data_IF_170892109539
#
_entry.id   IF_170892109539
#
_cell.length_a   1.000
_cell.length_b   1.000
_cell.length_c   1.000
_cell.angle_alpha   90.00
_cell.angle_beta   90.00
_cell.angle_gamma   90.00
#
_symmetry.space_group_name_H-M   'P 1'
#
loop_
_entity.id
_entity.type
_entity.pdbx_description
1 polymer ?
#
# COMPACT_ATOMS: atom_id res chain seq x y z
N UNK A 1 1.54 12.72 29.86
CA UNK A 1 2.09 11.16 28.92
C UNK A 1 1.72 11.97 27.84
N UNK A 2 1.17 12.81 27.35
CA UNK A 2 0.31 12.70 25.80
C UNK A 2 1.36 12.88 25.04
N UNK A 3 2.54 13.34 25.31
CA UNK A 3 3.77 13.14 24.18
C UNK A 3 3.95 11.94 23.28
N UNK A 4 3.80 10.83 24.08
CA UNK A 4 4.12 9.88 23.14
C UNK A 4 3.31 9.49 22.01
N UNK A 5 1.92 9.54 22.07
CA UNK A 5 1.09 9.77 21.30
C UNK A 5 0.84 9.83 19.85
N UNK A 6 1.01 11.36 20.39
CA UNK A 6 1.50 12.25 19.15
C UNK A 6 2.67 12.19 18.25
N UNK A 7 3.93 11.58 18.76
CA UNK A 7 4.90 11.02 17.82
C UNK A 7 4.64 9.52 17.11
N UNK A 8 3.65 8.98 17.84
CA UNK A 8 2.97 7.68 17.26
C UNK A 8 2.07 7.91 15.97
N UNK A 9 1.18 8.87 16.13
CA UNK A 9 0.48 9.51 15.33
C UNK A 9 1.08 9.87 14.02
N UNK A 10 2.17 10.68 14.07
CA UNK A 10 3.01 11.42 12.99
C UNK A 10 3.17 10.53 12.31
N UNK A 11 4.06 9.32 13.27
CA UNK A 11 5.09 8.33 12.52
C UNK A 11 4.08 7.59 11.69
N UNK A 12 2.38 6.88 12.17
CA UNK A 12 2.18 6.17 11.74
C UNK A 12 1.42 6.99 10.57
N UNK A 13 0.81 8.14 10.27
CA UNK A 13 0.46 8.79 9.30
C UNK A 13 1.24 9.31 7.86
N UNK A 14 2.76 9.10 7.92
CA UNK A 14 3.91 9.34 7.53
C UNK A 14 4.21 8.37 6.57
N UNK A 15 4.12 7.18 7.42
CA UNK A 15 3.81 5.79 6.90
C UNK A 15 3.01 5.52 5.74
N UNK A 16 1.75 6.06 5.73
CA UNK A 16 0.58 5.59 5.57
C UNK A 16 0.58 6.73 4.22
N UNK A 17 1.35 7.95 4.42
CA UNK A 17 1.31 8.79 3.47
C UNK A 17 2.61 8.02 2.15
N UNK A 18 3.72 7.70 2.60
CA UNK A 18 4.85 7.47 1.92
C UNK A 18 4.09 5.72 0.78
N UNK A 19 3.29 5.10 1.86
CA UNK A 19 2.62 4.09 0.48
C UNK A 19 1.87 4.71 -0.07
N UNK A 20 0.96 5.63 0.04
CA UNK A 20 -0.30 5.88 -0.87
C UNK A 20 0.58 6.66 -1.79
N UNK A 21 1.66 7.48 -1.73
CA UNK A 21 2.42 8.81 -2.42
C UNK A 21 3.67 8.28 -3.24
N UNK A 22 4.04 7.34 -2.85
CA UNK A 22 5.14 7.05 -3.69
C UNK A 22 5.05 5.25 -3.83
N UNK A 23 5.27 4.55 -3.60
CA UNK A 23 4.83 2.84 -3.45
C UNK A 23 3.64 2.34 -4.45
N UNK A 24 2.20 3.03 -4.42
CA UNK A 24 0.88 2.50 -5.31
C UNK A 24 1.47 3.33 -6.43
N UNK A 25 1.83 3.97 -6.66
CA UNK A 25 2.27 4.70 -8.26
C UNK A 25 3.07 3.89 -8.37
N UNK A 26 4.11 3.43 -8.18
CA UNK A 26 5.42 2.59 -8.32
C UNK A 26 5.20 1.11 -8.61
N UNK A 27 4.22 0.71 -7.72
CA UNK A 27 4.03 -0.38 -8.06
C UNK A 27 2.46 -0.51 -9.15
N UNK A 28 1.75 0.31 -10.17
CA UNK A 28 1.19 0.44 -10.85
C UNK A 28 1.90 0.09 -12.12
N UNK A 29 2.76 1.17 -12.20
CA UNK A 29 3.85 1.84 -13.68
C UNK A 29 4.49 0.27 -13.44
N UNK A 30 4.84 -0.91 -12.34
CA UNK A 30 4.99 -2.19 -12.70
C UNK A 30 4.25 -3.18 -13.09
N UNK A 31 3.23 -3.02 -12.90
CA UNK A 31 2.03 -3.86 -12.88
C UNK A 31 1.75 -3.34 -14.15
N UNK A 32 1.60 -1.78 -14.86
CA UNK A 32 1.02 -1.91 -16.41
C UNK A 32 2.53 -2.32 -17.51
N UNK A 33 3.74 -2.21 -16.60
CA UNK A 33 4.95 -2.52 -17.16
C UNK A 33 5.14 -4.53 -17.60
N UNK A 34 4.65 -5.06 -16.64
CA UNK A 34 4.12 -6.25 -16.73
C UNK A 34 3.21 -7.06 -17.47
N UNK A 35 2.48 -6.50 -18.43
CA UNK A 35 1.40 -6.14 -19.66
C UNK A 35 1.94 -7.18 -20.61
N UNK A 36 3.62 -6.96 -20.91
CA UNK A 36 3.75 -7.06 -21.70
C UNK A 36 4.06 -8.98 -22.26
N UNK A 37 3.82 -9.40 -23.81
CA UNK A 37 3.86 -10.71 -23.94
C UNK A 37 5.22 -11.32 -23.93
N UNK A 38 5.62 -12.68 -23.27
CA UNK A 38 6.74 -13.40 -23.42
C UNK A 38 7.18 -13.44 -24.93
N UNK A 39 8.17 -13.18 -25.47
CA UNK A 39 8.39 -13.01 -26.54
C UNK A 39 9.56 -14.19 -26.84
N UNK A 40 10.19 -14.42 -27.76
CA UNK A 40 11.31 -15.39 -28.08
C UNK A 40 12.70 -15.22 -27.27
N UNK A 41 12.63 -13.70 -26.90
CA UNK A 41 14.07 -13.01 -26.37
C UNK A 41 13.98 -13.45 -25.08
N UNK A 42 12.69 -13.73 -24.41
CA UNK A 42 12.35 -14.34 -22.58
C UNK A 42 12.08 -16.17 -22.64
N UNK A 43 11.24 -16.45 -23.48
CA UNK A 43 10.58 -17.84 -23.43
C UNK A 43 11.99 -18.96 -24.03
N UNK A 44 12.78 -17.87 -24.97
CA UNK A 44 13.56 -19.00 -26.26
C UNK A 44 12.77 -19.51 -27.30
N UNK A 45 13.33 -20.02 -28.14
CA UNK A 45 12.29 -19.83 -29.42
C UNK A 45 11.86 -21.23 -29.50
N UNK A 46 12.29 -22.61 -27.97
CA UNK A 46 11.71 -23.84 -28.04
C UNK A 46 10.58 -23.49 -27.38
N UNK A 47 10.35 -22.69 -26.25
CA UNK A 47 9.24 -22.42 -25.00
C UNK A 47 8.37 -21.64 -25.73
N UNK A 48 8.41 -20.50 -26.95
CA UNK A 48 7.76 -20.04 -27.16
C UNK A 48 6.62 -20.74 -28.16
N UNK A 49 6.72 -22.05 -28.31
CA UNK A 49 6.43 -22.84 -29.35
C UNK A 49 4.62 -23.33 -28.40
N UNK A 50 5.74 -23.82 -27.24
CA UNK A 50 4.93 -23.80 -26.14
C UNK A 50 4.29 -22.53 -24.80
N UNK A 51 4.42 -21.53 -25.55
CA UNK A 51 3.86 -20.35 -24.52
C UNK A 51 2.38 -20.67 -23.64
N UNK A 52 1.28 -21.19 -24.54
CA UNK A 52 0.15 -21.77 -24.02
C UNK A 52 0.02 -22.67 -22.39
N UNK A 53 1.08 -22.74 -22.07
CA UNK A 53 1.52 -23.84 -21.02
C UNK A 53 1.41 -22.77 -19.86
N UNK A 54 1.82 -21.64 -20.28
CA UNK A 54 2.31 -20.78 -19.12
C UNK A 54 1.32 -20.15 -18.95
N UNK A 55 0.21 -19.59 -19.84
CA UNK A 55 -0.92 -18.58 -20.26
C UNK A 55 -1.49 -18.99 -18.67
N UNK A 56 -1.60 -19.45 -17.75
CA UNK A 56 -2.56 -19.21 -16.97
C UNK A 56 -1.98 -19.26 -15.87
N UNK A 57 -0.54 -19.16 -15.50
CA UNK A 57 0.16 -18.66 -14.06
C UNK A 57 0.51 -17.26 -14.28
N UNK A 58 0.52 -16.52 -15.73
CA UNK A 58 1.03 -15.47 -16.48
C UNK A 58 0.03 -14.62 -16.03
N UNK A 59 -1.38 -15.14 -16.14
CA UNK A 59 -2.20 -14.31 -16.47
C UNK A 59 -2.81 -14.09 -14.70
N UNK A 60 -2.77 -15.64 -13.76
CA UNK A 60 -2.92 -15.04 -12.34
C UNK A 60 -1.82 -14.30 -11.68
N UNK A 61 -0.23 -14.15 -12.32
CA UNK A 61 0.85 -13.25 -12.24
C UNK A 61 0.33 -11.74 -12.32
N UNK A 62 0.05 -11.40 -13.07
CA UNK A 62 -0.84 -10.14 -14.03
C UNK A 62 -2.01 -9.81 -13.05
N UNK A 63 -3.01 -10.89 -12.68
CA UNK A 63 -3.89 -10.52 -11.70
C UNK A 63 -3.52 -10.07 -10.39
N UNK A 64 -2.42 -10.67 -9.89
CA UNK A 64 -1.86 -10.40 -8.62
C UNK A 64 -1.17 -9.19 -8.78
N UNK A 65 -0.27 -8.90 -9.73
CA UNK A 65 0.41 -7.73 -9.85
C UNK A 65 -0.74 -6.29 -10.06
N UNK A 66 -1.70 -6.26 -10.97
CA UNK A 66 -2.99 -5.47 -10.85
C UNK A 66 -3.50 -5.18 -9.57
N UNK A 67 -3.61 -6.46 -8.31
CA UNK A 67 -3.96 -6.44 -7.46
C UNK A 67 -3.60 -5.83 -5.98
N UNK A 68 -2.10 -5.62 -6.49
CA UNK A 68 -1.09 -5.28 -5.18
C UNK A 68 -1.60 -3.55 -4.79
N UNK A 69 -1.15 -2.56 -5.59
CA UNK A 69 -1.07 -1.08 -5.93
C UNK A 69 -2.55 -0.83 -5.30
N UNK A 70 -3.99 -1.22 -5.38
CA UNK A 70 -4.94 -1.11 -4.51
C UNK A 70 -5.16 -1.58 -2.77
N UNK A 71 -4.15 -2.75 -2.91
CA UNK A 71 -4.07 -3.35 -1.43
C UNK A 71 -3.28 -2.29 -0.80
N UNK A 72 -2.04 -2.18 -1.29
CA UNK A 72 -1.39 -0.60 -1.01
C UNK A 72 -1.88 0.12 -0.56
N UNK A 73 -2.62 0.96 -1.61
CA UNK A 73 -3.64 2.08 -0.83
C UNK A 73 -4.69 1.99 0.11
N UNK A 74 -5.10 0.64 0.30
CA UNK A 74 -6.25 0.22 1.05
C UNK A 74 -5.57 0.58 2.88
N UNK A 75 -4.12 -0.31 2.70
CA UNK A 75 -3.24 -0.23 4.09
C UNK A 75 -3.14 1.25 4.11
N UNK A 76 -2.47 2.00 3.08
CA UNK A 76 -2.33 3.91 3.78
C UNK A 76 -3.03 4.22 4.17
N UNK A 77 -4.34 4.28 3.49
CA UNK A 77 -5.98 4.88 3.84
C UNK A 77 -5.99 4.47 5.23
N UNK A 78 -5.86 2.95 5.72
CA UNK A 78 -6.07 2.72 7.58
C UNK A 78 -5.03 2.87 7.90
N UNK A 79 -3.93 2.94 7.53
CA UNK A 79 -3.09 3.92 8.46
C UNK A 79 -3.05 5.48 8.58
N UNK A 80 -3.56 5.99 8.03
CA UNK A 80 -4.00 7.55 8.09
C UNK A 80 -5.24 7.81 9.12
N UNK A 81 -6.28 6.64 8.77
CA UNK A 81 -7.43 6.91 9.60
C UNK A 81 -7.08 6.40 10.86
N UNK A 82 -6.12 5.61 11.24
CA UNK A 82 -5.16 4.87 12.56
C UNK A 82 -4.82 5.97 13.27
N UNK A 83 -4.12 7.14 12.68
CA UNK A 83 -3.30 8.16 12.85
C UNK A 83 -4.09 9.49 13.59
N UNK A 84 -5.56 9.44 12.67
CA UNK A 84 -6.49 10.15 13.12
C UNK A 84 -6.98 10.27 14.19
N UNK A 85 -7.46 8.88 14.23
CA UNK A 85 -7.95 7.71 15.66
C UNK A 85 -6.97 8.65 16.80
N UNK A 86 -5.76 8.35 16.53
CA UNK A 86 -5.02 8.65 17.91
C UNK A 86 -4.44 10.10 18.15
N UNK A 87 -4.92 11.12 17.42
CA UNK A 87 -5.14 12.33 17.05
C UNK A 87 -5.99 12.84 18.17
N UNK A 88 -7.27 12.19 17.84
CA UNK A 88 -8.68 12.65 18.05
C UNK A 88 -8.79 12.17 19.88
N UNK A 89 -7.98 10.54 20.03
CA UNK A 89 -7.74 10.23 21.16
C UNK A 89 -7.11 11.37 22.28
N UNK A 90 -5.90 11.70 22.29
CA UNK A 90 -5.19 12.66 22.25
C UNK A 90 -6.26 13.85 22.93
N UNK A 91 -6.57 14.45 21.95
CA UNK A 91 -7.15 16.00 22.29
C UNK A 91 -8.18 15.34 22.99
N UNK A 92 -9.36 14.44 22.89
CA UNK A 92 -9.94 14.42 23.69
C UNK A 92 -9.57 14.22 25.31
N UNK A 93 -8.50 13.59 25.59
CA UNK A 93 -7.96 13.08 26.15
C UNK A 93 -7.25 14.45 27.16
N UNK A 94 -6.91 15.54 26.62
CA UNK A 94 -6.44 16.77 26.93
C UNK A 94 -8.04 17.57 27.25
N UNK A 95 -8.84 17.45 26.44
CA UNK A 95 -9.92 18.19 27.13
C UNK A 95 -10.63 17.93 28.50
N UNK A 96 -10.86 16.32 28.45
CA UNK A 96 -11.18 15.98 29.88
C UNK A 96 -10.01 16.31 30.96
N UNK A 97 -8.66 16.31 30.60
CA UNK A 97 -7.78 16.88 32.07
C UNK A 97 -7.80 18.43 32.30
N UNK A 98 -8.17 19.46 31.38
CA UNK A 98 -8.34 20.61 31.41
C UNK A 98 -9.50 20.59 32.19
N UNK A 99 -10.64 19.92 32.18
CA UNK A 99 -11.99 20.21 32.66
C UNK A 99 -11.96 19.91 33.99
N UNK A 100 -11.17 19.08 34.74
CA UNK A 100 -11.36 18.56 36.26
C UNK A 100 -10.42 19.92 37.04
N UNK A 101 -9.44 20.53 36.33
CA UNK A 101 -8.60 21.09 37.01
C UNK A 101 -9.50 22.69 37.85
N UNK A 102 -11.06 22.77 37.38
CA UNK A 102 -12.23 23.68 37.90
C UNK A 102 -12.65 23.17 38.71
#
# INVERSE_FOLDING_TARGET
MTGAFRTQADAVAAHGKMLVGQLSPSLQEAASASQVSLGPNVMGELCQMWSFIFNDELDDAKALLASLPKAFEATGDSLCSTAETYRQADDGNRIALDGVDR
#
